data_IF_718112818123
#
_entry.id   IF_718112818123
#
_cell.length_a   1.000
_cell.length_b   1.000
_cell.length_c   1.000
_cell.angle_alpha   90.00
_cell.angle_beta   90.00
_cell.angle_gamma   90.00
#
_symmetry.space_group_name_H-M   'P 1'
#
loop_
_entity.id
_entity.type
_entity.pdbx_description
1 polymer ?
#
# COMPACT_ATOMS: atom_id res chain seq x y z
N UNK A 1 -8.97 -11.15 -22.25
CA UNK A 1 -9.25 -11.68 -21.13
C UNK A 1 -9.09 -10.92 -19.47
N UNK A 2 -10.26 -11.15 -19.10
CA UNK A 2 -9.94 -10.07 -17.56
C UNK A 2 -9.25 -11.10 -16.39
N UNK A 3 -8.05 -10.72 -15.83
CA UNK A 3 -7.16 -11.42 -15.17
C UNK A 3 -7.67 -11.50 -13.89
N UNK A 4 -8.86 -12.20 -12.55
CA UNK A 4 -8.74 -11.84 -11.55
C UNK A 4 -7.40 -11.91 -10.87
N UNK A 5 -6.90 -10.63 -9.89
CA UNK A 5 -6.26 -11.10 -9.22
C UNK A 5 -6.98 -11.25 -7.57
N UNK A 6 -5.95 -12.01 -6.70
CA UNK A 6 -6.88 -12.24 -5.68
C UNK A 6 -5.45 -11.82 -4.81
N UNK A 7 -4.78 -11.66 -4.70
CA UNK A 7 -3.81 -10.92 -4.07
C UNK A 7 -2.99 -10.33 -4.33
N UNK A 8 -2.79 -9.24 -3.51
CA UNK A 8 -1.59 -7.71 -3.80
C UNK A 8 -0.30 -8.09 -3.10
N UNK A 9 0.98 -8.06 -3.13
CA UNK A 9 1.78 -7.59 -2.70
C UNK A 9 2.74 -6.80 -2.64
N UNK A 10 2.63 -5.70 -1.51
CA UNK A 10 3.62 -5.05 -1.48
C UNK A 10 4.69 -4.60 -0.69
N UNK A 11 5.73 -4.48 -1.33
CA UNK A 11 7.36 -4.58 -0.78
C UNK A 11 8.03 -3.08 -0.62
N UNK A 12 8.06 -3.38 0.62
CA UNK A 12 8.84 -1.69 0.54
C UNK A 12 10.20 -1.64 1.28
N UNK A 13 11.07 -0.93 1.30
CA UNK A 13 12.46 -1.20 1.88
C UNK A 13 12.37 -1.62 3.32
N UNK A 14 13.43 -1.72 4.22
CA UNK A 14 13.21 -2.84 5.30
C UNK A 14 13.38 -0.79 6.73
N UNK A 15 14.21 -0.08 5.88
CA UNK A 15 14.73 0.96 7.19
C UNK A 15 13.97 2.57 7.05
N UNK A 16 12.79 1.91 6.96
CA UNK A 16 11.64 2.78 6.40
C UNK A 16 10.31 3.56 7.78
N UNK A 17 10.25 4.60 8.13
CA UNK A 17 8.92 4.56 9.16
C UNK A 17 7.56 4.90 8.64
N UNK A 18 7.14 4.41 7.61
CA UNK A 18 5.95 4.54 7.05
C UNK A 18 5.57 2.75 7.07
N UNK A 19 4.42 2.66 6.79
CA UNK A 19 3.42 1.43 6.22
C UNK A 19 2.26 1.79 5.13
N UNK A 20 1.66 0.26 4.39
CA UNK A 20 0.83 0.64 3.18
C UNK A 20 -0.36 0.22 3.65
N UNK A 21 -1.39 1.35 3.68
CA UNK A 21 -2.92 1.28 3.99
C UNK A 21 -2.99 1.14 2.59
N UNK A 22 -4.30 -0.37 2.73
CA UNK A 22 -4.81 -0.58 1.34
C UNK A 22 -6.09 -0.15 1.26
N UNK A 23 -7.25 0.48 0.74
CA UNK A 23 -8.59 0.44 0.32
C UNK A 23 -8.89 -0.44 -0.75
N UNK A 24 -9.64 -1.24 -1.45
CA UNK A 24 -9.85 -1.79 -2.25
C UNK A 24 -11.75 -1.55 -2.58
N UNK A 25 -11.90 -1.59 -3.44
CA UNK A 25 -13.04 -1.39 -4.18
C UNK A 25 -13.42 -2.27 -5.18
N UNK A 26 -14.20 -2.10 -6.28
CA UNK A 26 -14.89 -3.26 -7.37
C UNK A 26 -13.55 -4.00 -7.93
N UNK A 27 -12.71 -3.02 -8.69
CA UNK A 27 -11.86 -2.68 -9.93
C UNK A 27 -10.60 -2.25 -9.77
N UNK A 28 -10.72 -1.54 -8.55
CA UNK A 28 -9.54 -0.13 -8.21
C UNK A 28 -9.20 -0.89 -6.59
N UNK A 29 -8.04 -0.57 -6.50
CA UNK A 29 -7.38 -0.19 -5.03
C UNK A 29 -6.71 0.78 -4.84
N UNK A 30 -6.70 1.77 -3.36
CA UNK A 30 -5.80 2.86 -3.23
C UNK A 30 -4.94 2.22 -2.39
N UNK A 31 -3.73 2.88 -2.71
CA UNK A 31 -2.10 2.39 -1.55
C UNK A 31 -2.39 4.13 -0.98
N UNK A 32 -2.39 4.03 0.35
CA UNK A 32 -1.48 5.33 0.62
C UNK A 32 -0.53 4.70 2.14
N UNK A 33 0.54 5.57 1.80
CA UNK A 33 1.82 5.11 2.93
C UNK A 33 1.42 6.35 4.18
N UNK A 34 1.46 5.41 5.10
CA UNK A 34 1.34 6.38 7.11
C UNK A 34 2.40 6.01 7.77
N UNK A 35 2.84 7.22 8.05
CA UNK A 35 4.13 7.86 9.11
C UNK A 35 3.75 6.77 10.27
N UNK A 36 4.76 5.76 10.59
CA UNK A 36 4.42 5.21 12.36
C UNK A 36 4.25 6.12 12.90
N UNK A 37 5.56 7.37 13.06
CA UNK A 37 5.26 8.02 14.26
C UNK A 37 4.20 8.71 14.77
N UNK A 38 3.23 8.47 13.75
CA UNK A 38 1.81 9.48 14.37
C UNK A 38 0.68 8.67 14.52
N UNK A 39 1.03 7.42 15.73
CA UNK A 39 0.26 6.64 16.26
C UNK A 39 -1.41 6.77 16.50
N UNK A 40 -1.54 8.21 16.37
CA UNK A 40 -2.53 8.63 16.67
C UNK A 40 -4.19 8.39 16.17
N UNK A 41 -5.35 8.45 16.18
CA UNK A 41 -6.43 7.50 16.03
C UNK A 41 -6.51 7.55 14.04
N UNK A 42 -5.43 8.32 13.64
CA UNK A 42 -5.53 8.56 11.95
C UNK A 42 -4.22 8.93 11.60
N UNK A 43 -3.37 8.11 11.63
CA UNK A 43 -1.85 8.53 10.70
C UNK A 43 -1.84 9.77 10.07
N UNK A 44 -0.68 10.19 10.03
CA UNK A 44 -0.41 11.46 8.79
C UNK A 44 -0.10 10.22 7.65
N UNK A 45 -0.26 11.17 6.75
CA UNK A 45 0.07 10.27 5.03
C UNK A 45 0.96 10.96 5.00
N UNK A 46 2.15 9.88 4.31
CA UNK A 46 3.81 10.73 3.64
C UNK A 46 3.49 10.83 2.64
N UNK A 47 3.92 12.65 2.28
CA UNK A 47 3.82 13.21 0.94
C UNK A 47 4.85 13.15 0.30
N UNK A 48 5.66 12.82 0.29
CA UNK A 48 7.25 12.25 -0.23
C UNK A 48 6.86 11.12 -1.54
N UNK A 49 7.61 11.26 -2.17
CA UNK A 49 7.66 10.12 -3.31
C UNK A 49 7.98 9.22 -2.53
N UNK A 50 7.33 8.02 -2.71
CA UNK A 50 8.16 6.53 -1.79
C UNK A 50 8.45 5.82 -3.18
N UNK A 51 9.51 4.78 -3.26
CA UNK A 51 9.83 4.04 -3.97
C UNK A 51 9.26 1.96 -3.42
N UNK A 52 8.57 1.51 -3.68
CA UNK A 52 7.93 0.63 -3.71
C UNK A 52 7.60 -0.27 -4.86
N UNK A 53 7.66 -1.44 -4.65
CA UNK A 53 7.20 -2.75 -5.39
C UNK A 53 5.93 -3.22 -5.56
N UNK A 54 5.13 -3.34 -6.45
CA UNK A 54 3.36 -3.37 -6.48
C UNK A 54 3.38 -4.92 -7.61
N UNK A 55 3.53 -6.08 -6.55
CA UNK A 55 2.60 -7.27 -7.31
C UNK A 55 1.46 -7.90 -7.27
N UNK A 56 1.18 -8.14 -8.55
CA UNK A 56 -0.34 -8.51 -8.73
C UNK A 56 -0.11 -10.10 -9.31
N UNK A 57 -0.98 -10.90 -7.89
CA UNK A 57 -0.94 -12.23 -7.72
C UNK A 57 -1.96 -12.85 -8.59
N UNK A 58 -1.72 -13.54 -9.78
CA UNK A 58 -3.36 -14.15 -10.53
C UNK A 58 -3.06 -15.31 -10.45
N UNK A 59 -3.90 -16.74 -10.02
CA UNK A 59 -3.45 -18.22 -10.48
C UNK A 59 -3.18 -18.15 -12.21
#
# INVERSE_FOLDING_TARGET
LRKAYQLLRIEIPEDVDFYPEISAGRQRFSVRFVSIHDMEERGKQVIEDINFKLTLCSF
#
